data_IF_962940706966
#
_entry.id   IF_962940706966
#
_cell.length_a   1.000
_cell.length_b   1.000
_cell.length_c   1.000
_cell.angle_alpha   90.00
_cell.angle_beta   90.00
_cell.angle_gamma   90.00
#
_symmetry.space_group_name_H-M   'P 1'
#
loop_
_entity.id
_entity.type
_entity.pdbx_description
1 polymer ?
#
# COMPACT_ATOMS: atom_id res chain seq x y z
N UNK A 1 1.84 24.62 -11.90
CA UNK A 1 2.09 23.17 -12.45
C UNK A 1 1.52 22.22 -11.96
N UNK A 2 1.22 22.11 -10.98
CA UNK A 2 0.39 21.04 -10.27
C UNK A 2 -1.32 20.88 -10.51
N UNK A 3 -1.98 21.92 -10.42
CA UNK A 3 -3.12 22.48 -10.97
C UNK A 3 -3.58 21.69 -12.23
N UNK A 4 -2.56 21.69 -13.59
CA UNK A 4 -2.56 21.07 -14.50
C UNK A 4 -2.65 19.13 -14.51
N UNK A 5 -2.04 18.96 -13.30
CA UNK A 5 -2.56 17.54 -13.02
C UNK A 5 -3.58 17.14 -12.77
N UNK A 6 -4.70 18.10 -11.78
CA UNK A 6 -5.81 17.82 -11.64
C UNK A 6 -6.36 16.64 -12.61
N UNK A 7 -7.09 15.05 -12.13
CA UNK A 7 -7.70 14.25 -13.02
C UNK A 7 -8.77 14.50 -13.80
N UNK A 8 -9.48 16.39 -12.67
CA UNK A 8 -10.86 16.80 -13.49
C UNK A 8 -9.92 17.44 -14.93
N UNK A 9 -9.26 18.23 -14.63
CA UNK A 9 -8.42 19.20 -15.77
C UNK A 9 -7.73 17.84 -16.90
N UNK A 10 -7.04 16.64 -16.38
CA UNK A 10 -6.72 15.94 -17.07
C UNK A 10 -7.66 15.44 -18.35
N UNK A 11 -9.22 14.84 -17.42
CA UNK A 11 -10.21 14.37 -18.59
C UNK A 11 -10.56 15.75 -19.41
N UNK A 12 -10.71 16.63 -18.69
CA UNK A 12 -10.97 18.05 -19.75
C UNK A 12 -10.05 18.24 -21.45
N UNK A 13 -8.73 18.54 -20.66
CA UNK A 13 -7.34 18.56 -21.65
C UNK A 13 -7.56 17.39 -22.66
N UNK A 14 -7.23 16.42 -22.28
CA UNK A 14 -6.85 14.82 -22.88
C UNK A 14 -7.71 13.79 -22.19
N UNK A 15 -8.22 12.95 -22.94
CA UNK A 15 -8.96 11.71 -23.09
C UNK A 15 -8.17 11.11 -22.33
N UNK A 16 -7.10 10.96 -23.67
CA UNK A 16 -6.14 10.06 -23.94
C UNK A 16 -5.22 10.10 -22.60
N UNK A 17 -4.60 11.17 -21.99
CA UNK A 17 -3.45 11.65 -21.08
C UNK A 17 -4.80 10.82 -19.76
N UNK A 18 -6.03 11.19 -19.11
CA UNK A 18 -6.96 10.48 -18.60
C UNK A 18 -7.10 8.90 -18.59
N UNK A 19 -7.42 8.49 -19.40
CA UNK A 19 -7.22 6.98 -20.05
C UNK A 19 -5.91 6.49 -19.20
N UNK A 20 -4.57 7.07 -19.41
CA UNK A 20 -3.67 6.59 -18.89
C UNK A 20 -3.33 6.45 -17.45
N UNK A 21 -3.91 6.87 -16.88
CA UNK A 21 -4.50 6.80 -15.63
C UNK A 21 -5.41 5.88 -14.91
N UNK A 22 -6.33 5.44 -15.84
CA UNK A 22 -7.46 4.14 -15.80
C UNK A 22 -7.23 3.01 -14.43
N UNK A 23 -5.92 2.67 -14.90
CA UNK A 23 -5.31 1.40 -14.11
C UNK A 23 -4.02 1.69 -13.27
N UNK A 24 -4.02 3.59 -12.98
CA UNK A 24 -2.90 3.48 -11.86
C UNK A 24 -2.97 3.43 -10.56
N UNK A 25 -2.23 2.74 -9.48
CA UNK A 25 -2.58 2.78 -8.02
C UNK A 25 -2.94 4.13 -7.86
N UNK A 26 -4.16 4.50 -6.71
CA UNK A 26 -4.38 5.61 -5.66
C UNK A 26 -3.68 5.84 -5.04
N UNK A 27 -3.02 6.22 -4.42
CA UNK A 27 -2.21 7.12 -3.37
C UNK A 27 -3.03 7.80 -2.27
N UNK A 28 -3.79 7.42 -1.03
CA UNK A 28 -4.09 8.00 0.11
C UNK A 28 -3.44 8.52 1.46
N UNK A 29 -3.92 9.10 2.40
CA UNK A 29 -3.07 9.07 3.34
C UNK A 29 -4.14 8.61 4.67
N UNK A 30 -5.27 8.01 4.76
CA UNK A 30 -5.88 7.53 5.62
C UNK A 30 -6.67 6.66 4.83
N UNK A 31 -7.06 5.21 5.86
CA UNK A 31 -7.19 3.94 5.87
C UNK A 31 -8.66 3.47 5.33
N UNK A 32 -9.72 4.54 5.99
CA UNK A 32 -11.37 4.53 5.49
C UNK A 32 -11.39 5.07 4.07
N UNK A 33 -10.32 5.75 3.68
CA UNK A 33 -10.52 6.28 1.85
C UNK A 33 -10.18 5.45 1.11
N UNK A 34 -9.30 4.97 1.47
CA UNK A 34 -8.21 3.51 0.94
C UNK A 34 -9.45 2.64 0.97
N UNK A 35 -10.29 2.23 1.73
CA UNK A 35 -11.26 0.83 2.13
C UNK A 35 -12.68 1.48 0.90
N UNK A 36 -12.71 2.68 0.87
CA UNK A 36 -13.92 3.21 0.23
C UNK A 36 -13.53 3.44 -1.36
N UNK A 37 -12.36 3.82 -1.71
CA UNK A 37 -12.12 3.65 -2.87
C UNK A 37 -11.79 2.13 -3.62
N UNK A 38 -10.97 0.84 -2.58
CA UNK A 38 -11.15 -0.25 -3.30
C UNK A 38 -12.24 -0.82 -3.39
N UNK A 39 -13.32 -0.71 -2.65
CA UNK A 39 -14.89 -0.95 -2.91
C UNK A 39 -15.54 -0.34 -3.75
N UNK A 40 -15.21 0.54 -4.53
CA UNK A 40 -15.83 1.42 -5.19
C UNK A 40 -15.24 1.07 -6.51
N UNK A 41 -13.59 0.22 -6.82
CA UNK A 41 -13.54 0.18 -7.94
C UNK A 41 -13.69 -1.16 -7.75
N UNK A 42 -14.00 -2.31 -7.21
CA UNK A 42 -14.03 -3.97 -7.07
C UNK A 42 -15.65 -3.89 -7.57
N UNK A 43 -16.40 -2.97 -7.02
CA UNK A 43 -17.81 -2.53 -7.39
C UNK A 43 -17.72 -2.70 -8.95
N UNK A 44 -17.23 -1.43 -9.68
CA UNK A 44 -16.89 -1.20 -11.09
C UNK A 44 -16.00 -3.10 -11.79
N UNK A 45 -14.61 -3.08 -11.47
CA UNK A 45 -14.69 -4.21 -12.00
C UNK A 45 -15.62 -5.29 -11.86
N UNK A 46 -16.12 -5.83 -10.91
CA UNK A 46 -17.20 -6.84 -11.09
C UNK A 46 -18.33 -6.23 -12.49
N UNK A 47 -18.60 -5.11 -12.44
CA UNK A 47 -19.64 -4.50 -13.26
C UNK A 47 -19.03 -5.03 -15.11
N UNK A 48 -17.96 -4.48 -14.98
CA UNK A 48 -16.80 -4.42 -15.89
C UNK A 48 -16.08 -5.93 -16.56
N UNK A 49 -16.47 -6.57 -15.89
CA UNK A 49 -15.79 -7.97 -15.86
C UNK A 49 -16.72 -9.15 -16.26
N UNK A 50 -18.38 -8.25 -15.99
CA UNK A 50 -19.47 -9.03 -16.02
C UNK A 50 -19.91 -10.09 -14.97
N UNK A 51 -18.80 -9.78 -13.56
CA UNK A 51 -18.59 -11.15 -12.54
C UNK A 51 -19.53 -10.71 -11.55
N UNK A 52 -19.88 -11.31 -10.70
CA UNK A 52 -20.82 -10.86 -9.67
C UNK A 52 -20.18 -10.76 -8.63
N UNK A 53 -20.46 -9.26 -7.76
CA UNK A 53 -19.74 -8.66 -6.47
C UNK A 53 -19.65 -9.39 -5.53
N UNK A 54 -18.76 -10.27 -5.43
CA UNK A 54 -18.48 -11.09 -4.17
C UNK A 54 -17.96 -10.78 -2.78
N UNK A 55 -18.45 -11.00 -1.84
CA UNK A 55 -17.85 -10.39 -0.18
C UNK A 55 -17.47 -11.82 0.35
N UNK A 56 -16.11 -12.18 0.96
CA UNK A 56 -15.83 -12.71 1.66
C UNK A 56 -15.34 -12.40 2.79
N UNK A 57 -16.44 -13.45 4.11
CA UNK A 57 -16.35 -12.72 5.34
C UNK A 57 -15.66 -13.48 6.58
N UNK A 58 -14.82 -12.85 7.58
CA UNK A 58 -14.23 -13.34 8.40
C UNK A 58 -15.19 -14.25 9.63
N UNK A 59 -13.83 -15.22 10.10
CA UNK A 59 -13.90 -15.88 10.73
C UNK A 59 -13.79 -15.15 12.67
N UNK A 60 -14.48 -14.75 13.31
CA UNK A 60 -13.98 -13.88 14.71
C UNK A 60 -14.60 -14.85 15.76
N UNK A 61 -13.66 -14.95 16.64
CA UNK A 61 -14.11 -15.86 17.99
C UNK A 61 -13.50 -14.66 19.40
N UNK A 62 -14.30 -14.93 20.36
CA UNK A 62 -14.05 -14.12 21.08
C UNK A 62 -13.68 -15.17 22.79
N UNK A 63 -12.52 -14.88 23.62
CA UNK A 63 -12.47 -16.01 24.64
C UNK A 63 -12.13 -17.40 23.61
N UNK A 64 -11.87 -17.78 23.20
CA UNK A 64 -11.84 -19.09 22.50
C UNK A 64 -13.04 -19.31 21.93
N UNK A 65 -14.39 -18.77 22.09
CA UNK A 65 -15.86 -19.19 21.46
C UNK A 65 -15.94 -18.30 20.17
N UNK A 66 -16.59 -19.08 19.12
CA UNK A 66 -17.58 -18.61 18.14
C UNK A 66 -18.46 -17.35 18.62
N UNK A 67 -18.37 -15.79 17.86
CA UNK A 67 -19.53 -15.11 18.46
C UNK A 67 -20.85 -15.07 17.66
N UNK A 68 -21.51 -14.79 18.58
CA UNK A 68 -22.89 -14.94 17.59
C UNK A 68 -23.25 -13.95 16.92
N UNK A 69 -24.17 -14.43 15.87
CA UNK A 69 -24.48 -13.91 14.53
C UNK A 69 -24.72 -12.27 14.68
N UNK A 70 -25.23 -11.75 16.23
CA UNK A 70 -25.12 -10.26 15.67
C UNK A 70 -24.31 -9.67 16.54
N UNK A 71 -22.92 -10.65 17.03
CA UNK A 71 -21.86 -9.69 17.09
C UNK A 71 -20.68 -9.76 16.41
N UNK A 72 -20.86 -11.27 15.27
CA UNK A 72 -20.41 -10.97 14.09
C UNK A 72 -20.71 -10.23 13.04
N UNK A 73 -21.93 -9.86 12.60
CA UNK A 73 -22.15 -8.48 11.86
C UNK A 73 -21.94 -6.96 12.28
N UNK A 74 -21.91 -7.02 13.42
CA UNK A 74 -21.14 -5.47 14.21
C UNK A 74 -19.31 -5.36 13.58
N UNK A 75 -19.02 -7.04 14.07
CA UNK A 75 -17.68 -7.00 13.92
C UNK A 75 -16.92 -6.74 12.04
N UNK A 76 -17.83 -7.57 11.83
CA UNK A 76 -17.59 -7.11 10.40
C UNK A 76 -17.69 -6.02 9.79
N UNK A 77 -18.54 -4.74 10.45
CA UNK A 77 -18.57 -3.41 9.96
C UNK A 77 -17.73 -2.61 10.58
N UNK A 78 -16.74 -3.08 11.45
CA UNK A 78 -15.37 -2.29 12.12
C UNK A 78 -14.79 -2.05 11.06
N UNK A 79 -13.79 -0.63 10.65
CA UNK A 79 -12.67 -0.50 9.69
C UNK A 79 -11.51 -0.73 9.92
N UNK A 80 -10.54 -0.68 8.92
CA UNK A 80 -9.42 -1.39 8.98
C UNK A 80 -8.66 -0.57 9.85
N UNK A 81 -9.02 0.92 10.07
CA UNK A 81 -7.98 1.66 11.52
C UNK A 81 -8.39 1.02 12.74
N UNK A 82 -9.78 0.29 13.16
CA UNK A 82 -10.06 -0.17 14.57
C UNK A 82 -9.19 -1.49 14.34
N UNK A 83 -8.89 -2.03 13.39
CA UNK A 83 -8.51 -4.00 13.07
C UNK A 83 -7.17 -4.13 13.06
N UNK A 84 -6.50 -2.76 12.72
CA UNK A 84 -5.12 -2.94 12.31
C UNK A 84 -5.20 -3.36 10.66
N UNK A 85 -5.90 -2.99 9.69
CA UNK A 85 -6.02 -3.83 8.45
C UNK A 85 -6.38 -5.50 8.32
N UNK A 86 -7.01 -5.90 9.52
CA UNK A 86 -7.91 -7.31 9.61
C UNK A 86 -9.56 -7.11 9.70
N UNK A 87 -9.25 -6.76 8.05
CA UNK A 87 -10.82 -5.98 7.81
C UNK A 87 -11.65 -7.30 7.93
N UNK A 88 -13.09 -7.38 8.40
CA UNK A 88 -14.35 -8.38 8.34
C UNK A 88 -14.51 -8.47 6.92
N UNK A 89 -14.50 -7.99 5.73
CA UNK A 89 -15.14 -8.21 4.90
C UNK A 89 -14.46 -7.77 3.56
N UNK A 90 -14.38 -8.71 2.70
CA UNK A 90 -13.35 -8.80 1.93
C UNK A 90 -14.07 -8.99 0.35
N UNK A 91 -14.17 -7.92 -0.34
CA UNK A 91 -14.59 -7.72 -1.84
C UNK A 91 -13.30 -8.51 -2.43
N UNK A 92 -13.57 -9.62 -3.32
CA UNK A 92 -12.53 -10.30 -3.52
C UNK A 92 -13.54 -11.09 -5.36
N UNK A 93 -12.70 -10.62 -6.25
CA UNK A 93 -12.97 -11.03 -7.52
C UNK A 93 -12.40 -11.12 -8.59
N UNK A 94 -12.04 -12.45 -8.94
CA UNK A 94 -11.05 -13.04 -10.02
C UNK A 94 -10.56 -12.46 -11.11
N UNK A 95 -9.01 -11.84 -11.36
CA UNK A 95 -8.75 -11.27 -12.41
C UNK A 95 -8.62 -9.67 -11.70
N UNK A 96 -8.56 -9.44 -10.48
CA UNK A 96 -8.21 -7.83 -9.59
C UNK A 96 -7.48 -7.89 -9.52
N UNK A 97 -6.29 -6.89 -9.57
CA UNK A 97 -5.57 -6.79 -8.51
C UNK A 97 -5.34 -6.75 -6.66
N UNK A 98 -4.45 -7.20 -6.19
CA UNK A 98 -4.74 -7.59 -4.76
C UNK A 98 -3.12 -7.10 -4.11
N UNK A 99 -3.19 -7.32 -2.73
CA UNK A 99 -1.96 -6.78 -1.94
C UNK A 99 -1.62 -7.62 -0.95
N UNK A 100 -0.96 -8.24 -0.62
CA UNK A 100 -0.30 -9.24 0.32
C UNK A 100 -0.15 -7.96 1.63
N UNK A 101 -0.97 -8.44 2.85
CA UNK A 101 -0.86 -7.50 4.34
C UNK A 101 0.24 -7.76 5.10
N UNK A 102 0.96 -9.59 4.73
CA UNK A 102 1.62 -10.09 5.75
C UNK A 102 2.53 -10.75 5.45
N UNK A 103 3.68 -10.92 6.01
CA UNK A 103 4.82 -11.92 5.27
C UNK A 103 4.39 -13.53 5.36
N UNK A 104 4.05 -14.23 3.98
CA UNK A 104 3.39 -15.13 4.34
C UNK A 104 4.56 -16.41 3.77
N UNK A 105 5.51 -15.98 3.01
CA UNK A 105 6.82 -16.70 2.24
C UNK A 105 8.10 -15.18 1.95
N UNK A 106 8.69 -15.54 2.95
CA UNK A 106 9.65 -14.34 2.95
C UNK A 106 10.95 -14.89 2.09
N UNK A 107 11.51 -16.20 2.31
CA UNK A 107 12.19 -16.48 1.57
C UNK A 107 11.41 -17.12 -0.11
N UNK A 108 10.50 -16.72 -0.48
CA UNK A 108 9.89 -17.08 -1.97
C UNK A 108 9.33 -15.35 -2.34
N UNK A 109 9.37 -14.14 -1.71
CA UNK A 109 9.37 -12.52 -2.10
C UNK A 109 7.92 -12.40 -2.18
N UNK A 110 7.04 -13.13 -0.73
CA UNK A 110 6.17 -13.00 -0.66
C UNK A 110 6.12 -11.95 0.87
N UNK A 111 5.95 -11.39 0.62
CA UNK A 111 6.31 -9.74 1.84
C UNK A 111 4.56 -9.09 1.92
N UNK A 112 5.03 -8.57 3.20
CA UNK A 112 3.63 -7.14 2.99
C UNK A 112 3.75 -6.28 1.98
N UNK A 113 2.91 -5.85 1.67
CA UNK A 113 3.12 -4.89 0.43
C UNK A 113 2.78 -5.74 -0.86
N UNK A 114 3.38 -7.33 -1.52
CA UNK A 114 3.09 -7.85 -2.56
C UNK A 114 2.32 -8.01 -2.98
N UNK A 115 2.56 -7.29 -4.67
CA UNK A 115 1.23 -6.73 -5.40
C UNK A 115 0.98 -8.25 -6.23
N UNK A 116 0.16 -8.90 -6.67
CA UNK A 116 -0.42 -9.49 -7.22
C UNK A 116 -2.29 -9.52 -8.14
N UNK A 117 -1.95 -10.35 -9.08
CA UNK A 117 -3.70 -10.76 -9.62
C UNK A 117 -4.01 -11.90 -9.36
N UNK A 118 -5.46 -11.70 -8.47
CA UNK A 118 -6.40 -12.87 -7.89
C UNK A 118 -6.60 -13.60 -9.11
N UNK A 119 -6.48 -15.08 -9.01
CA UNK A 119 -6.78 -15.84 -10.01
C UNK A 119 -8.19 -16.22 -9.77
N UNK A 120 -8.46 -17.28 -8.31
CA UNK A 120 -9.39 -18.46 -7.91
C UNK A 120 -9.37 -17.72 -6.45
N UNK A 121 -10.11 -18.00 -5.90
CA UNK A 121 -11.03 -18.12 -4.47
C UNK A 121 -11.55 -19.74 -4.33
N UNK A 122 -11.36 -20.52 -3.26
CA UNK A 122 -12.00 -21.44 -2.86
C UNK A 122 -12.83 -21.40 -1.47
N UNK A 123 -13.90 -21.16 -1.36
CA UNK A 123 -14.66 -20.72 -0.02
C UNK A 123 -15.72 -21.90 0.84
N UNK A 124 -16.08 -21.80 2.01
CA UNK A 124 -17.05 -22.49 2.41
C UNK A 124 -18.24 -21.34 2.18
N UNK A 125 -19.60 -22.17 2.21
CA UNK A 125 -20.72 -21.31 3.06
C UNK A 125 -21.47 -21.47 4.34
N UNK A 126 -22.13 -20.77 4.89
CA UNK A 126 -22.67 -21.12 5.94
C UNK A 126 -24.06 -21.24 5.83
N UNK A 127 -24.49 -21.28 6.75
CA UNK A 127 -26.54 -21.90 6.35
C UNK A 127 -27.11 -20.24 5.96
N UNK A 128 -26.21 -18.94 6.40
CA UNK A 128 -26.97 -17.47 6.03
C UNK A 128 -26.70 -17.49 4.65
N UNK A 129 -25.74 -17.91 4.41
CA UNK A 129 -25.16 -17.88 2.58
C UNK A 129 -24.00 -17.08 3.07
N UNK A 130 -23.02 -17.12 3.85
CA UNK A 130 -22.11 -15.84 4.24
C UNK A 130 -21.20 -16.74 3.76
N UNK A 131 -20.05 -16.26 2.45
CA UNK A 131 -19.10 -16.95 2.07
C UNK A 131 -17.75 -17.00 2.97
N UNK A 132 -16.91 -17.96 3.03
CA UNK A 132 -15.40 -17.59 3.77
C UNK A 132 -14.70 -18.45 3.35
N UNK A 133 -13.59 -17.44 2.96
CA UNK A 133 -12.61 -17.53 1.68
C UNK A 133 -11.22 -18.65 2.92
N UNK A 134 -11.34 -19.48 1.87
CA UNK A 134 -10.35 -20.96 2.37
C UNK A 134 -8.97 -21.27 1.89
N UNK A 135 -9.10 -20.38 0.47
CA UNK A 135 -7.51 -20.10 0.04
C UNK A 135 -7.92 -19.39 -1.22
N UNK A 136 -6.76 -18.21 -1.28
CA UNK A 136 -6.84 -17.50 -2.75
C UNK A 136 -5.74 -17.91 -3.56
N UNK A 137 -6.10 -18.18 -4.73
CA UNK A 137 -4.90 -18.09 -5.44
C UNK A 137 -4.35 -16.35 -6.07
N UNK A 138 -3.10 -16.65 -5.83
CA UNK A 138 -2.70 -15.06 -6.50
C UNK A 138 -1.56 -15.21 -7.04
N UNK A 139 -1.47 -14.62 -8.42
CA UNK A 139 -0.51 -14.61 -9.55
C UNK A 139 0.67 -13.68 -8.59
N UNK A 140 2.25 -13.44 -8.55
CA UNK A 140 2.83 -12.51 -7.73
C UNK A 140 3.91 -12.54 -8.60
N UNK A 141 4.15 -11.70 -9.85
CA UNK A 141 5.42 -12.04 -10.86
C UNK A 141 7.16 -12.19 -10.26
N UNK A 142 7.12 -11.56 -9.10
CA UNK A 142 8.32 -11.71 -8.23
C UNK A 142 8.48 -12.75 -7.51
N UNK A 143 7.71 -13.67 -7.44
CA UNK A 143 7.32 -14.70 -6.68
C UNK A 143 8.29 -15.91 -7.12
N UNK A 144 9.24 -16.10 -6.28
CA UNK A 144 10.55 -17.60 -6.70
C UNK A 144 9.84 -18.78 -5.90
N UNK A 145 8.52 -18.98 -5.93
CA UNK A 145 7.49 -20.44 -5.14
C UNK A 145 7.41 -20.84 -6.70
N UNK A 146 7.96 -22.11 -7.02
CA UNK A 146 7.04 -22.81 -7.97
C UNK A 146 6.23 -23.83 -7.02
N UNK A 147 5.08 -23.67 -7.40
CA UNK A 147 4.09 -24.79 -6.52
C UNK A 147 3.77 -25.91 -7.45
N UNK A 148 3.80 -27.37 -7.49
CA UNK A 148 3.30 -28.30 -8.44
C UNK A 148 1.91 -28.62 -8.73
N UNK A 149 1.83 -27.82 -9.89
CA UNK A 149 0.23 -28.29 -10.60
C UNK A 149 -0.39 -26.91 -10.79
N UNK A 150 0.92 -25.53 -10.31
CA UNK A 150 -0.06 -24.13 -10.47
C UNK A 150 1.02 -23.90 -11.73
N UNK A 151 0.38 -22.61 -12.21
CA UNK A 151 1.06 -21.86 -12.85
C UNK A 151 2.16 -20.87 -12.36
N UNK A 152 3.45 -20.75 -13.20
CA UNK A 152 4.68 -19.72 -12.58
C UNK A 152 4.09 -18.62 -11.83
N UNK A 153 4.83 -18.18 -10.93
CA UNK A 153 4.27 -17.34 -10.23
C UNK A 153 3.36 -17.32 -9.19
N UNK A 154 2.35 -18.49 -8.98
CA UNK A 154 0.62 -18.37 -8.46
C UNK A 154 0.94 -19.42 -6.95
N UNK A 155 0.26 -18.41 -6.22
CA UNK A 155 0.97 -18.92 -4.61
C UNK A 155 -0.34 -19.07 -4.20
N UNK A 156 -0.63 -20.17 -3.63
CA UNK A 156 -1.79 -20.07 -2.36
C UNK A 156 -1.56 -19.14 -0.82
N UNK A 157 -2.63 -18.34 -0.76
CA UNK A 157 -2.76 -17.62 0.08
C UNK A 157 -3.79 -18.12 0.79
N UNK A 158 -3.40 -18.68 2.41
CA UNK A 158 -4.52 -18.98 3.76
C UNK A 158 -4.45 -18.23 4.35
N UNK A 159 -6.14 -18.46 4.85
CA UNK A 159 -6.24 -17.13 6.22
C UNK A 159 -5.53 -17.43 7.33
N UNK A 160 -5.48 -16.49 7.63
CA UNK A 160 -3.92 -15.78 8.59
C UNK A 160 -5.33 -15.45 9.86
N UNK A 161 -4.59 -15.71 11.29
CA UNK A 161 -5.57 -15.52 12.76
C UNK A 161 -4.60 -13.95 13.19
N UNK A 162 -5.32 -12.77 13.15
CA UNK A 162 -4.99 -12.19 13.78
C UNK A 162 -5.63 -11.49 14.87
N UNK A 163 -4.76 -10.87 16.14
CA UNK A 163 -5.83 -10.44 17.22
C UNK A 163 -6.09 -8.93 17.02
N UNK A 164 -6.96 -8.35 17.39
CA UNK A 164 -7.36 -6.80 18.09
C UNK A 164 -8.40 -6.48 19.15
N UNK A 165 -7.80 -5.48 19.96
CA UNK A 165 -8.99 -4.94 20.78
C UNK A 165 -10.12 -4.14 20.33
N UNK A 166 -11.33 -4.41 20.44
CA UNK A 166 -12.59 -3.88 20.16
C UNK A 166 -12.96 -3.62 21.70
N UNK A 167 -13.18 -2.28 22.07
CA UNK A 167 -13.81 -1.33 22.92
C UNK A 167 -15.60 -1.58 22.75
N UNK A 168 -15.86 -1.47 23.79
CA UNK A 168 -17.53 -1.95 24.07
C UNK A 168 -17.69 -0.71 25.14
N UNK A 169 -19.15 -0.61 25.27
CA UNK A 169 -19.50 -0.20 26.20
C UNK A 169 -19.35 -0.06 27.26
N UNK A 170 -18.68 -0.95 27.80
CA UNK A 170 -18.53 -1.50 29.68
C UNK A 170 -17.29 -2.34 29.44
N UNK A 171 -16.47 -3.09 28.40
CA UNK A 171 -15.47 -3.49 28.32
C UNK A 171 -14.51 -3.32 27.14
N UNK A 172 -13.37 -3.66 26.88
CA UNK A 172 -12.20 -3.71 26.14
C UNK A 172 -12.26 -5.26 26.18
N UNK A 173 -12.87 -5.74 24.87
CA UNK A 173 -13.32 -7.10 24.68
C UNK A 173 -11.52 -7.41 23.32
N UNK A 174 -11.05 -8.60 23.15
CA UNK A 174 -9.98 -9.40 22.63
C UNK A 174 -10.72 -10.02 21.42
N UNK A 175 -10.64 -9.85 19.86
CA UNK A 175 -10.91 -10.63 19.09
C UNK A 175 -10.14 -11.10 18.62
N UNK A 176 -10.12 -12.31 18.41
CA UNK A 176 -9.56 -13.10 17.16
C UNK A 176 -10.03 -13.32 15.67
N UNK A 177 -9.48 -12.81 14.90
CA UNK A 177 -10.33 -13.03 13.19
C UNK A 177 -9.27 -13.90 12.51
N UNK A 178 -9.69 -14.94 11.55
CA UNK A 178 -9.02 -15.19 10.46
C UNK A 178 -10.05 -15.28 9.65
N UNK A 179 -8.82 -14.38 8.75
CA UNK A 179 -9.02 -14.22 7.34
C UNK A 179 -7.65 -14.12 6.21
N UNK A 180 -8.18 -13.95 5.36
CA UNK A 180 -7.10 -14.20 4.30
C UNK A 180 -6.54 -12.63 4.07
N UNK A 181 -4.71 -12.79 4.43
CA UNK A 181 -4.47 -11.71 4.48
C UNK A 181 -3.87 -10.98 3.38
N UNK A 182 -5.21 -10.32 2.39
CA UNK A 182 -5.08 -9.54 1.49
C UNK A 182 -5.71 -9.09 1.25
N UNK A 183 -5.89 -7.33 0.29
CA UNK A 183 -6.21 -6.08 0.12
C UNK A 183 -6.66 -5.96 -1.02
N UNK A 184 -7.94 -5.63 -1.53
CA UNK A 184 -8.03 -5.29 -2.79
C UNK A 184 -6.61 -3.90 -3.47
N UNK A 185 -6.20 -4.25 -4.33
CA UNK A 185 -4.61 -3.43 -4.63
C UNK A 185 -4.94 -2.12 -5.57
N UNK A 186 -5.94 -1.38 -5.46
CA UNK A 186 -6.14 -0.29 -6.60
C UNK A 186 -5.64 0.82 -5.72
N UNK A 187 -5.84 0.78 -4.38
CA UNK A 187 -6.02 1.92 -3.60
C UNK A 187 -4.93 2.02 -2.42
N UNK A 188 -4.08 2.70 -2.04
CA UNK A 188 -2.92 2.22 -0.84
C UNK A 188 -2.64 3.54 0.05
N UNK A 189 -2.37 3.23 1.23
CA UNK A 189 -1.96 4.27 2.13
C UNK A 189 -0.56 4.87 1.78
N UNK A 190 -0.19 5.86 1.93
CA UNK A 190 1.18 6.68 1.69
C UNK A 190 2.19 5.83 2.51
N UNK A 191 1.72 5.40 3.87
CA UNK A 191 2.82 4.15 4.75
C UNK A 191 3.19 2.80 4.11
N UNK A 192 2.10 2.53 3.23
CA UNK A 192 1.72 0.98 2.74
C UNK A 192 2.61 1.12 1.60
N UNK A 193 3.05 1.93 0.27
CA UNK A 193 3.75 2.00 -0.39
C UNK A 193 5.28 2.50 -0.79
N UNK A 194 5.57 3.01 0.74
CA UNK A 194 6.79 3.47 1.08
C UNK A 194 8.19 2.43 0.63
N UNK A 195 9.16 2.76 -0.32
CA UNK A 195 10.03 1.74 -1.04
C UNK A 195 9.37 0.80 -2.12
N UNK A 196 8.63 1.23 -2.43
CA UNK A 196 8.12 0.78 -3.63
C UNK A 196 8.22 1.93 -4.92
N UNK A 197 8.72 1.78 -6.50
CA UNK A 197 8.18 2.50 -7.14
C UNK A 197 7.80 1.73 -7.94
N UNK A 198 6.65 3.29 -8.50
CA UNK A 198 5.35 2.91 -10.02
C UNK A 198 5.88 3.64 -10.58
N UNK A 199 5.30 3.01 -11.75
CA UNK A 199 5.14 3.63 -13.55
C UNK A 199 4.60 4.74 -13.28
N UNK A 200 3.33 5.02 -12.54
CA UNK A 200 2.09 5.80 -12.87
C UNK A 200 1.31 5.80 -11.49
N UNK A 201 0.97 6.91 -10.70
CA UNK A 201 -0.09 6.61 -10.05
C UNK A 201 -0.92 8.20 -9.86
N UNK A 202 -2.32 7.94 -9.15
CA UNK A 202 -2.78 8.77 -8.53
C UNK A 202 -2.78 9.28 -7.09
N UNK A 203 -2.69 10.29 -6.90
CA UNK A 203 -2.35 10.94 -5.39
C UNK A 203 -3.67 12.17 -5.02
N UNK A 204 -3.73 11.50 -3.57
CA UNK A 204 -4.69 12.40 -2.92
C UNK A 204 -4.35 13.44 -1.70
N UNK A 205 -3.70 14.10 -2.22
CA UNK A 205 -2.87 15.27 -1.00
C UNK A 205 -3.55 15.64 -0.46
N UNK A 206 -5.24 15.93 -0.25
CA UNK A 206 -5.78 16.60 0.47
C UNK A 206 -5.89 16.04 2.23
N UNK A 207 -5.55 15.07 2.30
CA UNK A 207 -5.81 13.98 3.49
C UNK A 207 -3.65 14.09 4.06
N UNK A 208 -3.49 15.00 3.50
CA UNK A 208 -1.53 15.29 4.11
C UNK A 208 -1.09 15.83 4.87
N UNK A 209 -0.64 15.84 5.96
CA UNK A 209 -0.54 16.47 7.02
C UNK A 209 1.06 16.94 7.07
N UNK A 210 1.52 16.97 6.42
CA UNK A 210 2.90 17.01 7.15
C UNK A 210 3.48 16.90 5.49
N UNK A 211 4.68 17.71 4.92
CA UNK A 211 5.76 17.49 3.82
C UNK A 211 6.09 16.54 3.65
N UNK A 212 6.37 15.47 4.59
CA UNK A 212 6.73 14.34 3.90
C UNK A 212 5.92 13.34 3.50
N UNK A 213 5.20 13.45 3.94
CA UNK A 213 3.90 12.28 3.27
C UNK A 213 3.64 12.70 1.88
N UNK A 214 3.47 14.07 1.68
CA UNK A 214 3.48 14.87 0.34
C UNK A 214 4.49 14.40 -0.37
N UNK A 215 6.19 13.93 -0.03
CA UNK A 215 7.10 13.66 -0.58
C UNK A 215 6.85 12.54 -0.55
N UNK A 216 6.31 11.36 0.35
CA UNK A 216 6.98 9.89 0.08
C UNK A 216 5.58 9.27 -0.93
N UNK A 217 4.16 10.18 -0.75
CA UNK A 217 3.54 9.75 -2.72
C UNK A 217 4.00 10.48 -4.04
N UNK A 218 4.92 11.19 -3.82
CA UNK A 218 4.80 12.34 -4.98
C UNK A 218 6.48 11.59 -5.59
N UNK A 219 7.27 11.05 -4.67
CA UNK A 219 8.55 10.42 -5.17
C UNK A 219 8.08 9.16 -5.82
N UNK A 220 7.09 8.33 -5.66
CA UNK A 220 6.71 7.46 -6.11
C UNK A 220 7.02 7.12 -7.54
N UNK A 221 6.84 8.05 -8.29
CA UNK A 221 7.11 7.86 -9.74
C UNK A 221 8.42 8.91 -10.19
N UNK A 222 9.00 8.45 -11.02
CA UNK A 222 10.50 9.77 -11.48
C UNK A 222 9.99 10.58 -12.66
N UNK A 223 8.82 10.71 -13.05
CA UNK A 223 8.08 11.63 -13.99
C UNK A 223 6.89 12.89 -13.36
N UNK A 224 7.12 13.45 -13.61
CA UNK A 224 5.76 14.34 -13.29
C UNK A 224 4.51 14.31 -14.06
N UNK A 225 4.71 13.62 -15.31
CA UNK A 225 3.72 13.03 -16.55
C UNK A 225 2.99 11.76 -15.68
N UNK A 226 3.59 11.22 -15.18
CA UNK A 226 3.31 9.82 -14.64
C UNK A 226 2.46 10.21 -13.07
N UNK A 227 2.33 11.37 -12.75
CA UNK A 227 1.08 11.47 -11.57
C UNK A 227 0.36 12.38 -11.76
N UNK A 228 -0.91 12.25 -11.17
CA UNK A 228 -2.24 12.57 -11.58
C UNK A 228 -2.57 13.11 -9.90
N UNK A 229 -3.31 14.01 -9.54
CA UNK A 229 -3.63 14.42 -8.30
C UNK A 229 -5.52 14.20 -8.31
N UNK A 230 -5.55 13.19 -7.56
CA UNK A 230 -7.57 13.20 -7.55
C UNK A 230 -8.37 14.15 -7.48
N UNK A 231 -7.56 15.35 -6.49
CA UNK A 231 -8.86 16.74 -5.78
C UNK A 231 -7.75 17.65 -5.91
N UNK A 232 -8.20 18.83 -5.27
CA UNK A 232 -7.42 19.92 -5.39
C UNK A 232 -7.28 19.94 -4.08
N UNK A 233 -6.20 20.58 -3.73
CA UNK A 233 -5.76 20.76 -1.89
C UNK A 233 -4.78 22.20 -1.40
N UNK A 234 -5.08 21.92 -0.75
CA UNK A 234 -4.33 23.76 0.10
C UNK A 234 -2.42 23.30 0.07
N UNK A 235 -2.02 24.21 -0.74
CA UNK A 235 -0.64 24.11 -1.17
C UNK A 235 0.12 25.02 0.49
N UNK A 236 -0.81 25.10 1.57
CA UNK A 236 0.11 25.44 2.84
C UNK A 236 0.55 24.58 3.28
N UNK A 237 0.33 23.33 3.14
CA UNK A 237 1.07 22.51 3.92
C UNK A 237 2.41 22.08 2.66
N UNK A 238 2.00 22.41 1.42
CA UNK A 238 3.40 21.84 0.30
C UNK A 238 4.70 23.27 1.01
N UNK A 239 4.21 24.49 1.79
CA UNK A 239 5.29 25.47 2.02
C UNK A 239 5.35 25.18 3.86
N UNK A 240 5.03 24.27 4.40
CA UNK A 240 5.47 23.77 5.44
C UNK A 240 7.04 23.52 6.04
N UNK A 241 7.53 23.96 6.69
CA UNK A 241 8.93 23.08 6.96
C UNK A 241 8.84 22.11 7.44
N UNK A 242 10.16 21.08 6.80
CA UNK A 242 10.51 19.59 7.29
C UNK A 242 10.33 19.83 9.08
N UNK A 243 9.93 18.40 9.70
CA UNK A 243 9.88 18.69 10.75
C UNK A 243 11.17 18.89 11.67
N UNK A 244 11.09 19.19 12.68
CA UNK A 244 12.08 19.48 13.34
C UNK A 244 13.12 18.41 13.38
N UNK A 245 13.15 17.33 14.43
CA UNK A 245 14.84 16.32 13.68
C UNK A 245 14.95 16.03 12.50
N UNK A 246 14.08 16.04 11.59
CA UNK A 246 14.74 15.77 10.48
C UNK A 246 15.41 16.99 10.03
N UNK A 247 14.52 18.22 9.97
CA UNK A 247 15.57 19.63 9.67
C UNK A 247 17.30 19.57 10.51
N UNK A 248 17.36 19.33 12.09
CA UNK A 248 18.32 19.27 12.82
C UNK A 248 18.99 17.74 12.20
N UNK A 249 18.62 16.70 11.63
CA UNK A 249 19.28 15.99 11.12
C UNK A 249 19.90 16.11 9.82
N UNK A 250 19.24 16.61 8.81
CA UNK A 250 19.26 17.25 7.89
C UNK A 250 20.91 18.37 7.82
N UNK A 251 20.62 19.47 8.62
CA UNK A 251 21.94 20.30 9.23
C UNK A 251 23.09 19.79 9.56
N UNK A 252 23.11 18.27 10.35
CA UNK A 252 24.15 17.74 10.60
C UNK A 252 24.46 16.88 9.77
N UNK A 253 24.18 16.45 8.52
CA UNK A 253 24.49 15.64 7.51
C UNK A 253 25.33 16.81 6.59
N UNK A 254 24.45 17.68 6.74
CA UNK A 254 25.33 19.10 5.53
C UNK A 254 26.53 18.89 6.08
N UNK A 255 26.70 19.63 7.53
CA UNK A 255 28.00 19.66 8.27
C UNK A 255 29.04 18.93 8.54
N UNK A 256 28.63 17.06 8.51
CA UNK A 256 29.22 16.48 8.48
C UNK A 256 29.82 16.09 6.87
N UNK A 257 28.54 16.25 5.66
CA UNK A 257 29.35 16.41 4.26
C UNK A 257 30.61 17.22 3.61
N UNK A 258 30.11 18.41 4.50
CA UNK A 258 31.06 19.69 4.47
C UNK A 258 32.43 19.15 4.69
N UNK A 259 32.54 19.19 6.25
CA UNK A 259 33.87 18.21 7.11
C UNK A 259 34.61 16.87 6.21
N UNK A 260 33.55 15.96 5.96
CA UNK A 260 34.34 14.59 5.06
C UNK A 260 35.17 15.38 3.91
N UNK A 261 34.58 16.31 2.99
CA UNK A 261 35.02 17.29 1.57
C UNK A 261 35.88 17.81 1.93
N UNK A 262 36.40 18.19 2.88
CA UNK A 262 37.64 19.23 3.46
C UNK A 262 38.58 18.55 3.90
N UNK A 263 38.53 17.31 4.42
CA UNK A 263 39.62 16.71 5.16
C UNK A 263 39.80 15.47 3.80
N UNK A 264 39.18 15.21 2.38
CA UNK A 264 39.22 14.46 1.61
C UNK A 264 40.12 15.12 1.01
N UNK A 265 39.96 16.67 0.48
CA UNK A 265 40.83 17.36 -0.05
C UNK A 265 41.74 17.17 0.14
N UNK A 266 42.49 17.96 1.96
CA UNK A 266 43.36 17.93 2.55
C UNK A 266 44.12 16.90 2.38
N UNK A 267 43.30 15.55 2.44
CA UNK A 267 44.51 14.34 2.08
C UNK A 267 45.12 14.18 0.76
N UNK A 268 44.09 14.64 -0.52
CA UNK A 268 44.88 14.51 -1.59
C UNK A 268 45.67 15.62 -2.53
N UNK A 269 45.41 16.35 -1.76
CA UNK A 269 46.39 17.75 -2.09
C UNK A 269 47.88 17.68 -1.69
N UNK A 270 47.70 16.75 -0.49
CA UNK A 270 48.93 16.00 -0.05
C UNK A 270 49.72 14.72 -1.06
N UNK A 271 49.15 14.19 -1.85
CA UNK A 271 49.59 13.34 -2.52
C UNK A 271 50.01 13.64 -3.83
N UNK A 272 49.38 14.87 -4.30
CA UNK A 272 49.54 15.28 -5.44
C UNK A 272 50.90 15.76 -5.61
N UNK A 273 51.50 16.50 -4.97
CA UNK A 273 52.96 16.98 -4.64
C UNK A 273 53.74 15.98 -4.36
N UNK A 274 53.91 14.99 -3.94
CA UNK A 274 54.97 13.81 -3.99
C UNK A 274 55.10 12.91 -5.25
N UNK A 275 54.18 13.21 -6.06
CA UNK A 275 54.55 12.60 -7.36
C UNK A 275 55.80 13.09 -8.61
N UNK A 276 56.12 14.37 -8.34
CA UNK A 276 56.82 15.10 -9.16
C UNK A 276 58.68 14.94 -8.74
N UNK A 277 58.64 14.42 -7.87
CA UNK A 277 60.06 14.28 -7.03
C UNK A 277 61.26 13.01 -7.26
N UNK A 278 60.43 11.95 -8.13
CA UNK A 278 60.70 10.71 -8.51
C UNK A 278 61.05 10.60 -10.12
N UNK A 279 60.70 12.04 -10.49
CA UNK A 279 61.30 11.83 -12.17
C UNK A 279 62.62 12.84 -12.93
N UNK A 280 63.70 12.93 -11.23
CA UNK A 280 64.59 13.20 -12.21
C UNK A 280 65.73 12.84 -10.98
N UNK A 281 66.70 12.21 -11.71
CA UNK A 281 67.99 11.47 -11.32
C UNK A 281 68.09 10.54 -10.61
#
# INVERSE_FOLDING_TARGET
MLKTRLLSTLKDRSPAESAHFKDAPIIVTRKFLRDALNESKAKNFASESNQQFEIYHARDKIAGKSVSSEQQRRLWKLGASDTGDSIGKLPLIPGMPVMITENAATSAHIVNGSRGILKSITYDSDADGNKFAVCALVHIPESALDVPGLSDGTVPILPVTSSFVFPTNTKKINVRRTQLPILPGWAFTDFKIQGSTMTKVVVDLTGAKTLQSIYVMLSRVSCLRDVAILRWFSSRTLYGSLQGDAREEMQWLRRVATWTREKYLVQHENDGDNVDHERTN
#
